data_IF_576206096140
#
_entry.id   IF_576206096140
#
_cell.length_a   1.000
_cell.length_b   1.000
_cell.length_c   1.000
_cell.angle_alpha   90.00
_cell.angle_beta   90.00
_cell.angle_gamma   90.00
#
_symmetry.space_group_name_H-M   'P 1'
#
loop_
_entity.id
_entity.type
_entity.pdbx_description
1 polymer ?
#
# COMPACT_ATOMS: atom_id res chain seq x y z
N UNK A 1 -4.43 13.70 11.51
CA UNK A 1 -4.27 14.50 10.75
C UNK A 1 -3.41 14.53 9.64
N UNK A 2 -3.00 14.53 8.93
CA UNK A 2 -2.01 14.91 7.53
C UNK A 2 -1.42 15.94 8.01
N UNK A 3 0.04 15.88 7.69
CA UNK A 3 1.03 17.16 7.57
C UNK A 3 1.31 17.51 6.36
N UNK A 4 1.59 19.06 5.79
CA UNK A 4 1.67 19.43 4.77
C UNK A 4 3.26 19.66 4.18
N UNK A 5 3.43 19.02 3.28
CA UNK A 5 5.30 18.71 2.87
C UNK A 5 5.13 19.97 1.64
N UNK A 6 6.41 20.60 1.99
CA UNK A 6 6.73 21.66 1.00
C UNK A 6 7.16 20.71 -0.81
N UNK A 7 7.39 21.53 -1.55
CA UNK A 7 7.67 21.06 -3.19
C UNK A 7 8.63 20.66 -2.56
N UNK A 8 9.33 19.98 -4.32
CA UNK A 8 10.32 19.09 -4.52
C UNK A 8 11.82 19.43 -4.16
N UNK A 9 12.10 20.64 -4.73
CA UNK A 9 12.99 21.81 -4.49
C UNK A 9 13.72 21.55 -2.85
N UNK A 10 12.34 20.88 -2.13
CA UNK A 10 12.65 21.04 -0.37
C UNK A 10 13.39 19.67 -0.11
N UNK A 11 13.12 18.82 -1.26
CA UNK A 11 13.89 17.09 -0.79
C UNK A 11 15.10 17.26 -0.80
N UNK A 12 15.79 16.01 0.51
CA UNK A 12 16.85 15.18 0.11
C UNK A 12 16.71 14.36 0.40
N UNK A 13 17.92 13.70 -0.74
CA UNK A 13 18.07 12.52 -0.75
C UNK A 13 18.44 11.85 0.49
N UNK A 14 17.83 10.62 1.06
CA UNK A 14 18.25 9.45 2.35
C UNK A 14 18.37 8.48 1.91
N UNK A 15 19.84 7.72 2.45
CA UNK A 15 19.68 6.48 2.05
C UNK A 15 18.47 5.35 2.76
N UNK A 16 17.83 4.56 1.86
CA UNK A 16 17.48 3.56 1.98
C UNK A 16 17.89 2.86 3.42
N UNK A 17 16.93 2.26 4.65
CA UNK A 17 17.62 1.51 5.14
C UNK A 17 17.03 0.22 4.38
N UNK A 18 18.51 -1.05 4.49
CA UNK A 18 18.26 -2.54 3.90
C UNK A 18 19.42 -2.05 2.16
N UNK A 19 18.79 -2.33 1.35
CA UNK A 19 19.67 -2.84 0.39
C UNK A 19 20.56 -1.35 -0.16
N UNK A 20 21.96 -1.46 -0.07
CA UNK A 20 22.87 -0.78 -0.66
C UNK A 20 22.41 0.03 -1.91
N UNK A 21 22.56 1.41 -2.40
CA UNK A 21 22.07 2.13 -3.76
C UNK A 21 20.49 2.31 -3.13
N UNK A 22 19.69 2.02 -2.43
CA UNK A 22 18.20 2.22 -2.52
C UNK A 22 17.77 3.81 -1.79
N UNK A 23 17.33 4.59 -2.33
CA UNK A 23 17.03 5.88 -1.42
C UNK A 23 15.63 6.55 -1.42
N UNK A 24 15.66 7.08 -0.32
CA UNK A 24 14.10 8.21 -0.01
C UNK A 24 14.56 9.19 -0.18
N UNK A 25 13.37 10.05 -0.70
CA UNK A 25 13.22 12.01 -0.38
C UNK A 25 13.07 11.88 1.03
N UNK A 26 13.68 13.21 1.38
CA UNK A 26 12.83 13.46 2.63
C UNK A 26 13.01 14.94 2.44
N UNK A 27 12.05 15.61 2.61
CA UNK A 27 11.23 16.86 2.95
C UNK A 27 12.41 17.66 3.69
N UNK A 28 12.65 18.74 3.23
CA UNK A 28 14.00 19.50 3.74
C UNK A 28 13.55 20.47 4.81
N UNK A 29 12.20 20.73 4.32
CA UNK A 29 11.32 21.67 5.42
C UNK A 29 10.08 21.05 5.43
N UNK A 30 9.24 20.85 6.99
CA UNK A 30 7.49 20.13 6.73
C UNK A 30 7.01 21.41 7.71
N UNK A 31 5.90 21.42 7.07
CA UNK A 31 4.81 22.61 8.09
C UNK A 31 4.56 21.58 9.84
N UNK A 32 4.32 22.53 10.45
CA UNK A 32 4.03 22.60 11.57
C UNK A 32 2.49 22.25 11.70
N UNK A 33 2.23 22.67 10.90
CA UNK A 33 0.09 22.43 11.29
C UNK A 33 -0.24 21.27 10.70
N UNK A 34 -1.24 20.46 11.31
CA UNK A 34 -1.50 19.54 10.50
C UNK A 34 -3.23 19.80 10.32
N UNK A 35 -3.66 19.03 9.52
CA UNK A 35 -4.77 18.95 8.50
C UNK A 35 -5.52 17.99 8.90
N UNK A 36 -6.72 17.48 8.60
CA UNK A 36 -7.30 16.70 8.46
C UNK A 36 -7.46 15.92 6.84
N UNK A 37 -6.93 14.94 6.87
CA UNK A 37 -7.10 13.96 5.47
C UNK A 37 -8.70 13.99 4.70
N UNK A 38 -8.63 14.20 3.94
CA UNK A 38 -9.95 14.57 2.75
C UNK A 38 -10.55 13.29 2.65
N UNK A 39 -10.06 12.21 2.41
CA UNK A 39 -10.19 10.71 1.94
C UNK A 39 -9.24 9.63 2.71
N UNK A 40 -9.86 8.82 2.92
CA UNK A 40 -9.54 7.13 3.53
C UNK A 40 -10.01 6.49 2.91
N UNK A 41 -8.54 5.59 2.30
CA UNK A 41 -9.16 4.04 1.69
C UNK A 41 -8.18 3.03 2.04
N UNK A 42 -8.67 1.68 1.89
CA UNK A 42 -7.97 0.73 2.10
C UNK A 42 -8.01 -0.69 0.55
N UNK A 43 -6.61 -1.04 0.16
CA UNK A 43 -6.94 -1.91 -0.88
C UNK A 43 -6.33 -3.04 -0.63
N UNK A 44 -6.70 -4.07 -1.16
CA UNK A 44 -6.51 -5.21 -0.66
C UNK A 44 -6.28 -6.04 -1.51
N UNK A 45 -5.30 -7.11 -1.86
CA UNK A 45 -5.32 -8.04 -3.30
C UNK A 45 -5.41 -9.18 -2.10
N UNK A 46 -6.16 -10.17 -2.30
CA UNK A 46 -6.89 -11.19 -1.31
C UNK A 46 -5.28 -12.11 -2.35
N UNK A 47 -4.75 -13.14 -1.28
CA UNK A 47 -3.77 -14.39 -2.01
C UNK A 47 -4.61 -15.29 -2.23
N UNK A 48 -4.35 -15.55 -3.57
CA UNK A 48 -4.62 -16.91 -4.30
C UNK A 48 -4.41 -18.03 -3.48
N UNK A 49 -3.85 -19.03 -4.22
CA UNK A 49 -3.50 -20.43 -3.53
C UNK A 49 -1.78 -20.30 -3.72
N UNK A 50 -1.50 -20.74 -2.40
CA UNK A 50 0.13 -20.96 -2.31
C UNK A 50 1.00 -20.53 -1.47
N UNK A 51 1.91 -19.54 -2.03
CA UNK A 51 2.74 -18.66 -0.72
C UNK A 51 2.80 -17.24 -1.18
N UNK A 52 1.64 -17.03 -1.89
CA UNK A 52 1.38 -15.57 -1.92
C UNK A 52 0.90 -14.72 -1.07
N UNK A 53 1.05 -13.17 -0.47
CA UNK A 53 0.56 -12.76 0.41
C UNK A 53 -0.30 -12.27 0.07
N UNK A 54 -1.33 -11.70 1.23
CA UNK A 54 -2.63 -11.45 1.11
C UNK A 54 -1.93 -9.59 1.37
N UNK A 55 -1.86 -8.97 0.38
CA UNK A 55 -1.23 -7.40 0.29
C UNK A 55 -2.53 -6.21 0.69
N UNK A 56 -1.95 -5.82 1.69
CA UNK A 56 -2.91 -4.58 1.91
C UNK A 56 -2.29 -2.84 2.11
N UNK A 57 -3.26 -2.20 1.44
CA UNK A 57 -2.78 -0.77 1.70
C UNK A 57 -3.41 -0.12 2.08
N UNK A 58 -3.19 0.74 3.45
CA UNK A 58 -4.06 2.06 3.52
C UNK A 58 -3.16 3.55 2.78
N UNK A 59 -4.27 4.21 2.19
CA UNK A 59 -3.74 5.23 1.78
C UNK A 59 -4.98 6.45 2.37
N UNK A 60 -4.10 7.56 2.46
CA UNK A 60 -5.34 9.22 2.86
C UNK A 60 -4.91 10.16 1.87
N UNK A 61 -5.63 11.26 1.69
CA UNK A 61 -5.37 12.37 0.67
C UNK A 61 -5.44 13.37 1.41
N UNK A 62 -4.37 14.19 1.15
CA UNK A 62 -4.48 15.66 1.41
C UNK A 62 -3.63 16.36 0.62
N UNK A 63 -4.71 17.55 0.25
CA UNK A 63 -3.56 18.74 -0.82
C UNK A 63 -3.23 18.13 -2.00
N UNK A 64 -3.71 16.88 -2.90
CA UNK A 64 -2.95 16.25 -3.88
C UNK A 64 -2.06 15.12 -3.67
N UNK A 65 -1.37 15.21 -2.37
CA UNK A 65 -0.95 13.79 -1.94
C UNK A 65 -1.62 12.95 -1.38
N UNK A 66 -0.99 11.67 -1.76
CA UNK A 66 -0.60 10.38 -1.72
C UNK A 66 -0.08 10.01 -0.22
N UNK A 67 -0.44 9.52 1.21
CA UNK A 67 0.18 9.06 2.73
C UNK A 67 -0.45 7.92 2.40
N UNK A 68 0.66 6.63 2.63
CA UNK A 68 0.45 5.03 2.78
C UNK A 68 0.94 5.26 4.69
N UNK A 69 -0.21 5.00 4.72
CA UNK A 69 0.10 5.22 6.30
C UNK A 69 -0.01 3.51 6.98
N UNK A 70 -0.14 2.57 6.20
CA UNK A 70 -0.14 1.26 6.52
C UNK A 70 0.21 0.14 5.45
N UNK A 71 0.69 -0.29 4.98
CA UNK A 71 1.38 -1.55 3.85
C UNK A 71 1.59 -2.40 4.10
N UNK A 72 1.77 -3.60 4.11
CA UNK A 72 1.80 -5.04 3.94
C UNK A 72 1.41 -6.24 3.56
N UNK A 73 2.03 -7.38 3.92
CA UNK A 73 0.97 -8.62 3.16
C UNK A 73 1.30 -9.54 4.42
N UNK A 74 0.13 -10.23 4.45
CA UNK A 74 -0.12 -11.38 5.52
C UNK A 74 -0.40 -12.54 4.72
N UNK A 75 0.48 -13.57 5.34
CA UNK A 75 0.46 -15.13 5.38
C UNK A 75 -0.98 -15.67 5.28
N UNK A 76 -2.29 -16.19 4.34
CA UNK A 76 -3.38 -16.31 4.84
C UNK A 76 -4.76 -15.49 3.56
N UNK A 77 -5.14 -15.76 3.62
CA UNK A 77 -6.55 -15.39 2.28
C UNK A 77 -7.53 -15.19 3.20
N UNK A 78 -8.37 -16.02 3.33
CA UNK A 78 -10.06 -16.54 4.04
C UNK A 78 -9.76 -16.87 5.44
N UNK A 79 -8.88 -17.50 5.50
CA UNK A 79 -8.80 -17.64 7.37
C UNK A 79 -9.12 -16.48 8.63
N UNK A 80 -9.96 -17.06 9.23
CA UNK A 80 -10.27 -15.80 10.24
C UNK A 80 -8.98 -14.91 10.84
N UNK A 81 -7.99 -15.58 11.20
CA UNK A 81 -6.80 -14.12 11.30
C UNK A 81 -6.53 -13.16 10.78
N UNK A 82 -6.25 -13.87 9.24
CA UNK A 82 -6.40 -12.33 8.52
C UNK A 82 -7.19 -11.70 8.05
N UNK A 83 -8.68 -11.97 7.95
CA UNK A 83 -9.81 -11.18 7.62
C UNK A 83 -10.13 -10.17 8.99
N UNK A 84 -9.77 -10.94 10.11
CA UNK A 84 -9.48 -9.97 11.15
C UNK A 84 -8.85 -9.04 11.68
N UNK A 85 -7.47 -9.47 11.34
CA UNK A 85 -6.46 -8.31 11.44
C UNK A 85 -6.50 -7.34 10.06
N UNK A 86 -7.11 -7.66 9.09
CA UNK A 86 -7.42 -6.46 8.00
C UNK A 86 -8.49 -5.28 8.40
N UNK A 87 -9.93 -6.46 8.88
CA UNK A 87 -11.01 -5.31 9.45
C UNK A 87 -10.00 -4.33 11.00
N UNK A 88 -9.52 -5.21 11.74
CA UNK A 88 -8.50 -4.36 12.42
C UNK A 88 -8.05 -3.12 11.85
N UNK A 89 -7.69 -3.28 11.03
CA UNK A 89 -6.84 -2.12 9.98
C UNK A 89 -7.80 -0.98 9.75
N UNK A 90 -8.23 -1.72 8.94
CA UNK A 90 -9.82 -0.50 8.44
C UNK A 90 -10.45 0.32 9.57
N UNK A 91 -10.28 -0.65 10.56
CA UNK A 91 -10.85 0.35 11.95
C UNK A 91 -9.76 1.23 12.96
N UNK A 92 -8.84 1.27 12.94
CA UNK A 92 -7.79 1.78 13.11
C UNK A 92 -7.49 2.89 12.30
N UNK A 93 -7.55 3.00 11.21
CA UNK A 93 -7.33 4.20 10.16
C UNK A 93 -8.93 5.03 9.58
N UNK A 94 -10.31 4.27 10.15
CA UNK A 94 -10.95 4.58 10.12
C UNK A 94 -11.70 5.01 8.07
N UNK A 95 -11.33 4.43 7.32
CA UNK A 95 -11.14 3.74 6.51
C UNK A 95 -12.80 4.06 5.82
N UNK A 96 -13.09 4.69 4.73
CA UNK A 96 -14.33 4.99 4.28
C UNK A 96 -14.95 4.35 3.10
N UNK A 97 -13.58 3.73 2.34
CA UNK A 97 -13.84 2.49 1.66
C UNK A 97 -13.13 1.46 1.50
N UNK A 98 -12.97 0.44 1.05
CA UNK A 98 -12.41 -0.82 0.73
C UNK A 98 -12.54 -1.23 -0.41
N UNK A 99 -11.58 -1.17 -1.40
CA UNK A 99 -11.24 -1.92 -2.42
C UNK A 99 -10.55 -3.55 -2.79
N UNK A 100 -11.30 -4.38 -2.73
CA UNK A 100 -10.77 -5.94 -3.05
C UNK A 100 -10.50 -6.16 -4.50
N UNK A 101 -9.41 -6.63 -4.94
CA UNK A 101 -8.76 -7.02 -6.06
C UNK A 101 -9.09 -8.90 -6.54
N UNK A 102 -10.58 -9.30 -6.49
CA UNK A 102 -11.20 -10.48 -6.74
C UNK A 102 -12.03 -10.73 -7.85
N UNK A 103 -12.86 -9.88 -7.89
CA UNK A 103 -13.83 -10.16 -8.88
C UNK A 103 -14.88 -11.06 -9.25
N UNK A 104 -15.15 -12.44 -8.19
CA UNK A 104 -16.05 -12.95 -8.23
C UNK A 104 -17.37 -13.00 -7.06
N UNK A 105 -16.98 -11.92 -6.27
CA UNK A 105 -18.15 -11.46 -5.23
C UNK A 105 -17.74 -12.09 -4.15
N UNK A 106 -17.34 -13.41 -3.89
CA UNK A 106 -17.00 -14.23 -2.88
C UNK A 106 -16.36 -13.92 -2.10
N UNK A 107 -14.94 -13.27 -1.80
CA UNK A 107 -14.44 -12.54 -0.95
C UNK A 107 -15.45 -11.61 -0.61
N UNK A 108 -15.65 -10.76 -0.67
CA UNK A 108 -16.70 -10.00 -0.25
C UNK A 108 -17.71 -10.43 0.73
N UNK A 109 -18.43 -11.14 0.13
CA UNK A 109 -19.11 -11.97 0.98
C UNK A 109 -18.40 -12.49 2.29
N UNK A 110 -17.22 -13.51 2.33
CA UNK A 110 -16.97 -13.67 3.08
C UNK A 110 -16.27 -12.43 4.40
N UNK A 111 -15.81 -11.48 3.87
CA UNK A 111 -14.85 -10.35 4.55
C UNK A 111 -16.03 -9.59 5.17
N UNK A 112 -16.93 -9.09 4.68
CA UNK A 112 -17.90 -8.10 4.98
C UNK A 112 -18.29 -8.49 6.76
N UNK A 113 -19.10 -9.78 7.03
CA UNK A 113 -19.00 -10.06 8.12
C UNK A 113 -18.38 -10.11 9.34
N UNK A 114 -16.95 -9.95 8.68
CA UNK A 114 -15.76 -10.33 10.00
C UNK A 114 -15.99 -8.65 10.00
N UNK A 115 -15.86 -7.46 8.49
CA UNK A 115 -15.21 -6.43 9.01
C UNK A 115 -16.80 -5.36 10.27
N UNK A 116 -17.67 -5.88 9.35
CA UNK A 116 -18.91 -5.23 10.08
C UNK A 116 -18.87 -5.03 11.53
N UNK A 117 -18.19 -6.33 12.19
CA UNK A 117 -18.56 -6.34 13.58
C UNK A 117 -16.96 -5.88 14.26
N UNK A 118 -16.04 -4.90 13.36
CA UNK A 118 -14.82 -3.73 13.60
C UNK A 118 -15.13 -2.51 12.91
N UNK A 119 -15.77 -2.70 12.01
CA UNK A 119 -16.17 -1.14 10.92
C UNK A 119 -16.84 -1.32 9.87
N UNK A 120 -17.65 -0.37 9.70
CA UNK A 120 -18.56 0.11 8.71
C UNK A 120 -17.90 1.17 7.61
N UNK A 121 -18.12 0.49 6.41
CA UNK A 121 -17.49 1.26 5.05
C UNK A 121 -18.00 0.70 4.35
N UNK A 122 -18.20 1.52 2.64
CA UNK A 122 -18.07 0.57 1.32
C UNK A 122 -17.37 -0.28 1.46
N UNK A 123 -17.82 -1.44 0.72
CA UNK A 123 -16.57 -2.69 0.41
C UNK A 123 -17.05 -2.79 -1.29
N UNK A 124 -15.81 -2.28 -2.30
CA UNK A 124 -16.45 -2.80 -3.95
C UNK A 124 -15.32 -4.37 -4.03
N UNK A 125 -15.36 -4.81 -4.91
CA UNK A 125 -14.56 -5.37 -5.84
C UNK A 125 -14.19 -5.31 -7.15
N UNK A 126 -12.62 -4.98 -7.16
CA UNK A 126 -12.25 -4.62 -8.78
C UNK A 126 -11.56 -5.87 -9.17
N UNK A 127 -11.90 -5.74 -10.55
CA UNK A 127 -10.72 -6.52 -11.37
C UNK A 127 -10.09 -5.88 -12.40
N UNK A 128 -8.66 -6.52 -12.36
CA UNK A 128 -7.82 -6.15 -13.40
C UNK A 128 -7.46 -6.99 -14.31
N UNK A 129 -7.56 -6.77 -15.49
CA UNK A 129 -7.27 -7.84 -17.17
C UNK A 129 -6.37 -7.19 -17.49
N UNK A 130 -5.64 -5.94 -17.29
CA UNK A 130 -4.20 -5.72 -17.90
C UNK A 130 -3.16 -6.54 -17.73
N UNK A 131 -1.79 -6.02 -18.15
CA UNK A 131 -0.70 -6.65 -17.98
C UNK A 131 -0.05 -5.93 -16.61
N UNK A 132 -0.06 -7.23 -15.75
CA UNK A 132 0.32 -6.25 -13.89
C UNK A 132 1.18 -5.71 -14.23
N UNK A 133 2.47 -5.65 -13.97
CA UNK A 133 3.94 -4.96 -14.21
C UNK A 133 3.56 -3.88 -15.09
N UNK A 134 3.04 -3.83 -15.98
CA UNK A 134 2.32 -2.49 -16.85
C UNK A 134 1.85 -1.58 -16.38
N UNK A 135 0.83 -1.95 -15.81
CA UNK A 135 -0.27 -1.40 -15.02
C UNK A 135 0.00 -0.88 -13.40
N UNK A 136 1.50 -1.70 -12.97
CA UNK A 136 1.53 -1.46 -12.25
C UNK A 136 2.54 -0.14 -12.18
N UNK A 137 3.51 -0.08 -12.93
CA UNK A 137 4.66 1.20 -13.27
C UNK A 137 3.45 2.30 -13.88
N UNK A 138 2.48 2.15 -14.60
CA UNK A 138 1.90 3.06 -15.35
C UNK A 138 1.07 3.71 -14.37
N UNK A 139 0.96 3.39 -13.21
CA UNK A 139 0.33 3.63 -12.11
C UNK A 139 0.95 4.71 -10.76
N UNK A 140 1.91 4.04 -10.65
CA UNK A 140 3.20 4.53 -9.25
C UNK A 140 3.96 5.95 -10.19
N UNK A 141 4.26 5.66 -11.40
CA UNK A 141 5.68 6.50 -11.98
C UNK A 141 5.21 7.72 -11.79
N UNK A 142 3.94 8.13 -11.83
CA UNK A 142 3.68 9.45 -12.24
C UNK A 142 3.32 9.84 -11.19
N UNK A 143 2.72 9.71 -9.76
CA UNK A 143 2.88 9.62 -8.61
C UNK A 143 4.28 10.28 -7.97
N UNK A 144 5.06 9.47 -8.03
CA UNK A 144 6.47 9.46 -7.91
C UNK A 144 6.78 10.36 -8.58
N UNK A 145 7.24 10.79 -9.62
CA UNK A 145 7.60 11.46 -10.27
C UNK A 145 7.22 13.36 -9.29
N UNK A 146 6.05 13.23 -9.89
CA UNK A 146 5.77 14.56 -8.70
C UNK A 146 5.73 14.39 -7.57
N UNK A 147 6.48 13.79 -6.87
CA UNK A 147 6.49 13.72 -5.13
C UNK A 147 5.39 13.80 -4.42
N UNK A 148 4.34 12.96 -5.10
CA UNK A 148 3.09 13.07 -4.08
C UNK A 148 2.75 11.69 -3.48
N UNK A 149 3.57 10.81 -3.88
CA UNK A 149 3.38 9.30 -2.54
C UNK A 149 4.27 9.64 -1.77
N UNK A 150 4.08 9.62 -0.55
CA UNK A 150 4.37 9.84 0.85
C UNK A 150 4.35 8.29 1.72
N UNK A 151 5.35 8.01 2.39
CA UNK A 151 5.64 7.36 3.49
C UNK A 151 5.35 7.65 4.61
N UNK A 152 4.86 7.15 5.45
CA UNK A 152 5.18 7.10 6.99
C UNK A 152 6.89 6.52 7.18
N UNK A 153 7.46 6.97 8.03
CA UNK A 153 8.49 7.02 7.95
C UNK A 153 8.49 5.78 8.84
N UNK A 154 7.69 5.36 9.99
CA UNK A 154 7.59 3.72 10.65
C UNK A 154 7.25 2.64 9.36
N UNK A 155 6.12 2.82 8.93
CA UNK A 155 5.89 1.79 7.45
C UNK A 155 7.51 1.76 6.57
N UNK A 156 8.25 2.22 5.88
CA UNK A 156 9.44 2.10 5.69
C UNK A 156 10.43 1.12 6.16
N UNK A 157 10.33 1.36 8.08
CA UNK A 157 11.02 0.71 9.09
C UNK A 157 10.46 -0.80 9.07
N UNK A 158 9.34 -0.79 9.30
CA UNK A 158 8.67 -1.60 9.33
C UNK A 158 8.76 -2.75 8.14
N UNK A 159 8.54 -2.39 6.64
CA UNK A 159 8.89 -3.26 5.75
C UNK A 159 10.11 -3.92 5.65
N UNK A 160 10.96 -3.16 5.92
CA UNK A 160 12.38 -3.48 6.16
C UNK A 160 12.71 -4.97 7.02
N UNK A 161 12.29 -4.56 8.39
CA UNK A 161 12.38 -4.86 9.73
C UNK A 161 11.55 -6.33 9.23
N UNK A 162 10.35 -6.06 9.15
CA UNK A 162 9.25 -7.58 9.08
C UNK A 162 9.32 -8.46 8.01
N UNK A 163 10.60 -8.19 6.64
CA UNK A 163 10.60 -8.98 5.54
C UNK A 163 11.72 -9.19 5.64
N UNK A 164 12.98 -8.84 6.83
CA UNK A 164 14.70 -9.20 6.71
C UNK A 164 14.73 -10.42 6.35
N UNK A 165 13.99 -11.85 7.09
CA UNK A 165 14.55 -12.97 6.27
C UNK A 165 14.61 -13.72 4.92
N UNK A 166 13.48 -12.02 4.06
CA UNK A 166 13.04 -12.71 2.77
C UNK A 166 12.78 -11.27 2.05
N UNK A 167 13.55 -10.71 2.16
CA UNK A 167 13.79 -9.73 1.47
C UNK A 167 13.04 -9.09 -0.19
N UNK A 168 12.72 -10.23 -0.34
CA UNK A 168 12.04 -9.80 -1.86
C UNK A 168 10.41 -9.84 -1.66
N UNK A 169 10.00 -9.82 -0.29
CA UNK A 169 8.55 -9.53 -0.11
C UNK A 169 8.50 -8.37 0.63
N UNK A 170 9.73 -7.46 0.62
CA UNK A 170 9.74 -6.14 1.20
C UNK A 170 9.08 -5.13 -0.06
N UNK A 171 8.07 -4.59 0.42
CA UNK A 171 7.67 -3.50 -0.89
C UNK A 171 9.06 -2.64 -1.43
N UNK A 172 9.69 -2.17 -0.52
CA UNK A 172 11.26 -1.39 -1.35
C UNK A 172 11.95 -2.12 -1.97
N UNK A 173 12.26 -3.22 -2.16
CA UNK A 173 12.94 -4.43 -2.78
C UNK A 173 12.12 -4.10 -4.12
N UNK A 174 10.92 -4.50 -4.16
CA UNK A 174 9.99 -4.55 -5.30
C UNK A 174 9.56 -3.63 -6.17
N UNK A 175 9.69 -2.41 -5.18
CA UNK A 175 9.28 -1.21 -6.02
C UNK A 175 10.86 -0.53 -6.93
N UNK A 176 12.41 -1.19 -6.15
CA UNK A 176 13.27 -0.22 -7.12
C UNK A 176 13.48 -1.63 -8.08
N UNK A 177 13.13 -2.96 -8.30
CA UNK A 177 13.16 -3.89 -9.05
C UNK A 177 12.62 -4.25 -9.86
N UNK A 178 11.48 -4.05 -9.80
CA UNK A 178 9.97 -3.71 -10.99
C UNK A 178 10.59 -3.43 -12.35
N UNK A 179 10.11 -4.29 -12.93
CA UNK A 179 10.68 -3.65 -14.54
C UNK A 179 8.87 -4.14 -15.41
N UNK A 180 9.05 -4.61 -16.71
CA UNK A 180 7.73 -3.97 -17.52
C UNK A 180 7.81 -5.56 -17.84
N UNK A 181 8.97 -5.91 -18.23
CA UNK A 181 8.96 -7.56 -18.13
C UNK A 181 8.29 -8.40 -17.26
N UNK A 182 7.42 -9.06 -17.71
CA UNK A 182 6.54 -10.82 -17.07
C UNK A 182 7.29 -11.29 -16.22
N UNK A 183 6.94 -11.48 -14.87
CA UNK A 183 7.53 -12.15 -14.15
C UNK A 183 9.46 -11.65 -13.21
N UNK A 184 9.14 -10.01 -13.86
CA UNK A 184 10.07 -9.17 -13.17
C UNK A 184 10.90 -9.52 -11.95
N UNK A 185 9.71 -9.76 -10.80
CA UNK A 185 9.71 -10.23 -9.37
C UNK A 185 9.01 -11.42 -9.08
N UNK A 186 9.91 -12.34 -8.18
CA UNK A 186 9.26 -13.48 -7.70
C UNK A 186 7.81 -13.23 -6.85
N UNK A 187 7.97 -11.77 -6.29
CA UNK A 187 6.74 -11.58 -5.23
C UNK A 187 6.30 -9.95 -5.84
N UNK A 188 5.55 -9.82 -5.96
CA UNK A 188 4.96 -8.30 -5.91
C UNK A 188 3.39 -7.78 -5.18
N UNK A 189 3.03 -8.78 -4.67
CA UNK A 189 1.77 -8.89 -3.36
C UNK A 189 2.11 -7.01 -3.14
N UNK A 190 2.87 -6.60 -2.56
CA UNK A 190 3.10 -5.33 -2.08
C UNK A 190 2.91 -4.10 -2.83
N UNK A 191 4.01 -4.51 -4.07
CA UNK A 191 3.78 -2.88 -4.77
C UNK A 191 2.07 -3.21 -5.80
N UNK A 192 1.80 -4.22 -5.89
CA UNK A 192 0.56 -4.16 -6.47
C UNK A 192 -0.66 -3.73 -5.85
N UNK A 193 -0.86 -4.07 -4.71
CA UNK A 193 -1.75 -3.15 -3.50
C UNK A 193 -2.00 -2.19 -3.68
N UNK A 194 -0.04 -0.97 -3.53
CA UNK A 194 -0.05 -0.07 -3.88
C UNK A 194 -0.35 0.77 -4.56
N UNK A 195 -0.38 0.39 -6.17
CA UNK A 195 -0.51 0.82 -7.61
C UNK A 195 -2.21 0.86 -7.51
N UNK A 196 -2.88 -0.25 -6.75
CA UNK A 196 -4.52 0.16 -6.42
C UNK A 196 -4.78 1.33 -5.27
N UNK A 197 -3.67 1.92 -4.49
CA UNK A 197 -4.16 2.59 -3.47
C UNK A 197 -3.68 3.93 -4.19
N UNK A 198 -3.12 4.21 -5.45
CA UNK A 198 -2.49 5.17 -6.21
C UNK A 198 -3.65 6.31 -7.41
N UNK A 199 -4.64 5.30 -7.66
CA UNK A 199 -5.53 5.50 -8.59
C UNK A 199 -6.72 6.45 -7.66
#
# INVERSE_FOLDING_TARGET
PGQILYGKDDLLDIPAVGLTGDYFYKAMKVSEDYFTYTGAAMHIDPSGRGADETGYCVTKILNGKIFVLDIGGLKGGYDKFTLTTLAKIAQKHKVNEIEANFGDGMYTEIFKPVLFNYHRCNVEEVKHSTQKEARIIDSLEPVMNQHRLIFDRSEVDRDYEGSKEEPRRQLFYQMTRLTRDRGSLQYDDRIDVLAMGVK
#
